data_IF_252992517861
#
_entry.id   IF_252992517861
#
_cell.length_a   1.000
_cell.length_b   1.000
_cell.length_c   1.000
_cell.angle_alpha   90.00
_cell.angle_beta   90.00
_cell.angle_gamma   90.00
#
_symmetry.space_group_name_H-M   'P 1'
#
loop_
_entity.id
_entity.type
_entity.pdbx_description
1 polymer ?
#
# COMPACT_ATOMS: atom_id res chain seq x y z
N UNK A 1 27.08 -13.17 41.95
CA UNK A 1 26.63 -14.18 41.75
C UNK A 1 25.02 -13.31 41.59
N UNK A 2 24.80 -13.25 40.19
CA UNK A 2 23.02 -12.93 39.35
C UNK A 2 22.45 -13.56 40.08
N UNK A 3 21.24 -13.24 40.67
CA UNK A 3 19.80 -14.55 41.00
C UNK A 3 19.27 -15.01 39.44
N UNK A 4 18.85 -16.32 39.34
CA UNK A 4 18.19 -16.75 38.26
C UNK A 4 17.34 -16.25 37.66
N UNK A 5 16.97 -16.29 35.86
CA UNK A 5 15.91 -15.67 36.09
C UNK A 5 14.46 -16.44 36.38
N UNK A 6 13.41 -15.83 36.51
CA UNK A 6 12.36 -16.36 36.98
C UNK A 6 12.11 -17.32 35.77
N UNK A 7 11.20 -18.18 36.13
CA UNK A 7 10.46 -19.55 35.26
C UNK A 7 9.71 -18.94 34.22
N UNK A 8 9.69 -19.38 32.95
CA UNK A 8 8.90 -18.65 31.76
C UNK A 8 7.15 -19.28 32.75
N UNK A 9 6.43 -18.37 31.98
CA UNK A 9 5.11 -18.68 32.40
C UNK A 9 4.24 -19.75 31.66
N UNK A 10 3.44 -20.45 32.51
CA UNK A 10 2.86 -21.74 32.21
C UNK A 10 2.30 -21.74 30.65
N UNK A 11 2.15 -22.41 29.89
CA UNK A 11 1.47 -22.55 28.42
C UNK A 11 -0.17 -22.26 28.79
N UNK A 12 -1.06 -21.11 27.96
CA UNK A 12 -2.32 -20.83 28.41
C UNK A 12 -3.11 -22.38 28.34
N UNK A 13 -3.23 -23.11 29.76
CA UNK A 13 -4.65 -24.06 29.29
C UNK A 13 -5.73 -23.96 28.59
N UNK A 14 -5.46 -24.91 27.45
CA UNK A 14 -7.32 -24.59 26.83
C UNK A 14 -7.98 -24.39 27.43
N UNK A 15 -8.67 -23.82 27.14
CA UNK A 15 -10.04 -22.84 27.64
C UNK A 15 -11.15 -24.62 27.82
N UNK A 16 -11.50 -24.62 28.98
CA UNK A 16 -12.76 -25.58 29.08
C UNK A 16 -13.11 -25.06 28.09
N UNK A 17 -13.96 -26.21 26.82
CA UNK A 17 -14.44 -26.10 25.92
C UNK A 17 -15.68 -24.87 25.99
N UNK A 18 -15.84 -23.80 25.30
CA UNK A 18 -17.19 -22.69 25.63
C UNK A 18 -18.31 -23.48 25.74
N UNK A 19 -19.27 -23.41 26.44
CA UNK A 19 -20.90 -24.33 26.30
C UNK A 19 -20.71 -23.96 24.81
N UNK A 20 -21.14 -25.27 24.12
CA UNK A 20 -21.21 -25.36 22.47
C UNK A 20 -22.40 -24.32 22.09
N UNK A 21 -22.04 -24.13 20.66
CA UNK A 21 -22.87 -22.94 20.33
C UNK A 21 -24.58 -23.60 20.00
N UNK A 22 -25.62 -23.44 21.33
CA UNK A 22 -26.93 -23.74 21.00
C UNK A 22 -27.88 -23.11 19.94
N UNK A 23 -28.51 -23.46 19.02
CA UNK A 23 -29.08 -22.47 17.95
C UNK A 23 -30.76 -22.83 19.69
N UNK A 24 -31.16 -21.39 19.67
CA UNK A 24 -32.28 -21.68 20.21
C UNK A 24 -33.71 -21.56 19.44
N UNK A 25 -34.68 -22.69 19.43
CA UNK A 25 -35.63 -22.33 18.78
C UNK A 25 -36.44 -21.19 18.48
N UNK A 26 -36.17 -20.80 17.12
CA UNK A 26 -37.26 -19.40 16.65
C UNK A 26 -38.64 -19.47 16.85
N UNK A 27 -38.96 -18.67 17.56
CA UNK A 27 -40.42 -18.02 17.36
C UNK A 27 -40.83 -18.41 16.12
N UNK A 28 -42.37 -18.47 15.53
CA UNK A 28 -42.68 -18.88 13.96
C UNK A 28 -42.83 -17.75 13.16
N UNK A 29 -42.82 -16.46 13.90
CA UNK A 29 -43.33 -15.28 13.19
C UNK A 29 -42.32 -14.48 12.94
N UNK A 30 -41.18 -14.73 12.56
CA UNK A 30 -40.11 -13.73 12.74
C UNK A 30 -39.54 -13.67 11.17
N UNK A 31 -39.96 -12.66 10.50
CA UNK A 31 -39.51 -12.36 8.88
C UNK A 31 -38.10 -11.89 9.38
N UNK A 32 -37.03 -12.34 9.51
CA UNK A 32 -35.53 -11.43 9.25
C UNK A 32 -35.59 -11.47 8.16
N UNK A 33 -35.62 -10.32 7.05
CA UNK A 33 -35.54 -9.87 5.58
C UNK A 33 -33.63 -10.41 4.95
N UNK A 34 -32.74 -10.93 6.10
CA UNK A 34 -31.30 -11.67 5.89
C UNK A 34 -31.30 -13.16 6.32
N UNK A 35 -32.80 -14.35 6.16
CA UNK A 35 -32.33 -15.31 6.33
C UNK A 35 -31.94 -15.94 4.64
N UNK A 36 -30.81 -15.90 4.53
CA UNK A 36 -30.51 -16.37 3.28
C UNK A 36 -30.15 -17.91 3.81
N UNK A 37 -30.67 -19.28 2.68
CA UNK A 37 -30.07 -20.46 3.23
C UNK A 37 -28.85 -20.75 2.18
N UNK A 38 -27.65 -21.74 2.90
CA UNK A 38 -26.56 -21.48 2.39
C UNK A 38 -26.81 -22.78 1.06
N UNK A 39 -25.23 -22.15 0.05
CA UNK A 39 -25.73 -23.43 -0.86
C UNK A 39 -25.01 -24.74 -0.54
N UNK A 40 -25.94 -26.20 -0.42
CA UNK A 40 -25.32 -27.32 0.03
C UNK A 40 -25.15 -28.13 -1.17
N UNK A 41 -23.73 -28.47 -1.21
CA UNK A 41 -23.85 -29.94 -2.06
C UNK A 41 -24.81 -31.31 -2.03
N UNK A 42 -25.41 -31.60 -2.83
CA UNK A 42 -26.11 -33.22 -2.96
C UNK A 42 -25.28 -33.72 -4.15
N UNK A 43 -25.21 -35.00 -3.86
CA UNK A 43 -24.73 -35.99 -4.52
C UNK A 43 -25.29 -37.24 -3.92
N UNK A 44 -25.01 -38.81 -4.91
CA UNK A 44 -25.34 -39.51 -4.41
C UNK A 44 -23.93 -40.43 -4.54
N UNK A 45 -24.39 -41.99 -4.00
CA UNK A 45 -23.13 -42.65 -3.36
C UNK A 45 -22.32 -43.06 -4.89
N UNK A 46 -23.18 -43.41 -6.08
CA UNK A 46 -22.37 -44.01 -7.15
C UNK A 46 -21.41 -42.46 -7.59
N UNK A 47 -21.62 -41.24 -7.40
CA UNK A 47 -21.37 -40.00 -7.34
C UNK A 47 -19.89 -40.05 -6.49
N UNK A 48 -20.14 -40.44 -5.37
CA UNK A 48 -19.42 -40.15 -4.37
C UNK A 48 -18.52 -41.30 -4.74
N UNK A 49 -18.26 -42.48 -4.95
CA UNK A 49 -17.10 -43.44 -5.15
C UNK A 49 -16.20 -42.73 -6.34
N UNK A 50 -16.74 -42.80 -7.24
CA UNK A 50 -16.19 -42.11 -8.74
C UNK A 50 -15.31 -40.94 -8.52
N UNK A 51 -16.17 -40.11 -7.71
CA UNK A 51 -15.06 -38.77 -8.28
C UNK A 51 -14.83 -37.80 -6.78
N UNK A 52 -15.52 -38.40 -5.64
CA UNK A 52 -15.40 -37.34 -4.40
C UNK A 52 -14.59 -38.65 -3.28
N UNK A 53 -13.86 -39.75 -3.65
CA UNK A 53 -12.90 -40.50 -2.92
C UNK A 53 -11.58 -40.01 -2.11
N UNK A 54 -11.82 -40.09 -1.13
CA UNK A 54 -9.83 -39.21 -0.64
C UNK A 54 -9.54 -40.30 0.64
N UNK A 55 -8.28 -40.53 0.93
CA UNK A 55 -7.72 -41.57 1.47
C UNK A 55 -8.07 -41.36 3.41
N UNK A 56 -8.06 -39.94 3.65
CA UNK A 56 -8.27 -39.50 5.00
C UNK A 56 -9.98 -39.31 5.08
N UNK A 57 -10.81 -39.36 4.18
CA UNK A 57 -11.79 -39.34 4.45
C UNK A 57 -13.17 -40.29 3.89
N UNK A 58 -14.25 -40.49 4.74
CA UNK A 58 -15.07 -41.42 4.45
C UNK A 58 -16.50 -40.53 3.92
N UNK A 59 -17.20 -41.49 3.27
CA UNK A 59 -18.74 -40.84 2.60
C UNK A 59 -19.36 -40.78 4.21
N UNK A 60 -19.39 -41.26 5.31
CA UNK A 60 -20.17 -40.70 6.20
C UNK A 60 -20.06 -39.82 6.79
N UNK A 61 -18.86 -39.58 7.03
CA UNK A 61 -18.04 -38.34 7.35
C UNK A 61 -18.11 -37.36 6.48
N UNK A 62 -18.01 -37.30 5.17
CA UNK A 62 -18.47 -36.59 4.21
C UNK A 62 -19.88 -35.87 4.22
N UNK A 63 -20.79 -37.06 5.00
CA UNK A 63 -22.04 -36.43 4.68
C UNK A 63 -22.64 -35.82 6.21
N UNK A 64 -21.85 -36.09 7.09
CA UNK A 64 -22.17 -35.58 8.70
C UNK A 64 -21.48 -34.08 8.58
N UNK A 65 -20.26 -33.67 7.70
CA UNK A 65 -19.78 -32.60 7.64
C UNK A 65 -21.20 -31.90 6.64
N UNK A 66 -21.56 -32.17 5.35
CA UNK A 66 -22.19 -31.67 5.20
C UNK A 66 -23.93 -30.84 5.54
N UNK A 67 -23.93 -31.78 6.46
CA UNK A 67 -25.55 -31.73 7.07
C UNK A 67 -25.02 -30.48 8.44
N UNK A 68 -23.75 -30.89 8.58
CA UNK A 68 -23.63 -29.99 9.95
C UNK A 68 -23.61 -28.36 9.28
N UNK A 69 -22.67 -28.42 7.90
CA UNK A 69 -22.61 -27.03 7.50
C UNK A 69 -24.29 -26.25 6.98
N UNK A 70 -25.41 -27.39 6.94
CA UNK A 70 -26.71 -26.95 6.32
C UNK A 70 -27.28 -26.03 7.57
N UNK A 71 -27.00 -27.19 8.68
CA UNK A 71 -27.81 -26.88 10.18
C UNK A 71 -26.61 -26.13 11.05
N UNK A 72 -25.91 -24.96 10.50
CA UNK A 72 -24.77 -24.21 11.03
C UNK A 72 -25.12 -23.04 9.99
N UNK A 73 -26.48 -22.93 9.05
CA UNK A 73 -26.29 -21.77 7.87
C UNK A 73 -25.19 -21.45 6.99
N UNK A 74 -23.87 -22.68 6.87
CA UNK A 74 -22.69 -21.97 6.72
C UNK A 74 -21.75 -21.17 7.34
N UNK A 75 -21.82 -21.02 9.10
CA UNK A 75 -21.28 -20.10 9.23
C UNK A 75 -19.68 -21.07 10.15
N UNK A 76 -18.83 -21.10 9.20
CA UNK A 76 -17.66 -21.85 9.51
C UNK A 76 -17.41 -22.08 11.56
N UNK A 77 -17.21 -20.41 11.86
CA UNK A 77 -16.74 -20.44 13.41
C UNK A 77 -18.02 -21.48 13.94
N UNK A 78 -19.24 -21.47 13.63
CA UNK A 78 -20.03 -22.49 14.38
C UNK A 78 -20.07 -23.90 14.13
N UNK A 79 -20.18 -24.29 12.53
CA UNK A 79 -19.55 -25.70 12.02
C UNK A 79 -18.19 -26.15 13.04
N UNK A 80 -17.20 -25.49 13.31
CA UNK A 80 -15.98 -26.22 14.09
C UNK A 80 -16.12 -26.51 15.01
N UNK A 81 -17.11 -25.50 15.77
CA UNK A 81 -17.84 -25.60 17.35
C UNK A 81 -18.26 -26.80 17.49
N UNK A 82 -18.97 -27.06 16.65
CA UNK A 82 -20.81 -28.03 16.50
C UNK A 82 -19.93 -29.40 16.03
N UNK A 83 -19.14 -29.75 15.38
CA UNK A 83 -18.14 -30.30 14.80
C UNK A 83 -17.81 -31.77 15.23
N UNK A 84 -18.53 -32.76 15.89
CA UNK A 84 -18.26 -34.08 16.59
C UNK A 84 -18.29 -35.32 16.14
N UNK A 85 -17.18 -35.43 15.56
CA UNK A 85 -17.10 -37.01 14.54
C UNK A 85 -16.73 -37.69 15.21
N UNK A 86 -16.73 -39.08 15.70
CA UNK A 86 -15.87 -40.23 16.68
C UNK A 86 -14.75 -39.91 15.88
N UNK A 87 -13.41 -39.98 16.56
CA UNK A 87 -12.13 -40.65 16.20
C UNK A 87 -11.78 -39.51 15.23
N UNK A 88 -12.32 -38.52 15.16
CA UNK A 88 -11.80 -37.24 14.10
C UNK A 88 -11.77 -35.99 14.80
N UNK A 89 -11.00 -35.57 15.48
CA UNK A 89 -10.23 -34.56 15.43
C UNK A 89 -9.68 -33.52 14.38
N UNK A 90 -10.40 -32.36 13.76
CA UNK A 90 -10.63 -32.19 12.59
C UNK A 90 -10.19 -30.28 13.25
N UNK A 91 -9.56 -29.82 12.63
CA UNK A 91 -9.14 -28.31 12.07
C UNK A 91 -10.08 -27.33 11.34
N UNK A 92 -10.48 -26.48 11.39
CA UNK A 92 -11.67 -25.71 10.68
C UNK A 92 -11.25 -26.02 9.31
N UNK A 93 -9.94 -25.47 9.12
CA UNK A 93 -8.96 -25.44 8.30
C UNK A 93 -9.48 -26.83 6.80
N UNK A 94 -9.05 -27.65 7.81
CA UNK A 94 -9.34 -29.20 7.09
C UNK A 94 -10.89 -29.70 7.01
N UNK A 95 -11.45 -28.83 7.43
CA UNK A 95 -13.17 -29.21 7.26
C UNK A 95 -13.42 -28.56 5.76
N UNK A 96 -13.37 -27.13 5.75
CA UNK A 96 -12.69 -26.15 4.91
C UNK A 96 -12.14 -26.90 3.66
N UNK A 97 -11.47 -27.50 3.59
CA UNK A 97 -10.23 -28.03 2.52
C UNK A 97 -11.37 -29.14 1.90
N UNK A 98 -11.49 -30.01 2.64
CA UNK A 98 -13.05 -31.58 2.07
C UNK A 98 -14.01 -30.36 1.63
N UNK A 99 -14.71 -29.95 2.14
CA UNK A 99 -16.37 -29.14 2.05
C UNK A 99 -15.78 -28.76 0.13
N UNK A 100 -15.07 -27.61 0.38
CA UNK A 100 -14.69 -27.02 -0.91
C UNK A 100 -14.18 -27.91 -2.14
N UNK A 101 -13.68 -28.90 -2.04
CA UNK A 101 -13.11 -29.77 -2.87
C UNK A 101 -14.29 -30.22 -3.57
N UNK A 102 -15.05 -31.21 -2.62
CA UNK A 102 -16.40 -31.45 -2.88
C UNK A 102 -17.06 -31.23 -3.75
N UNK A 103 -17.41 -29.63 -3.37
CA UNK A 103 -17.63 -28.31 -3.71
C UNK A 103 -17.16 -28.19 -5.65
N UNK A 104 -16.03 -28.03 -5.44
CA UNK A 104 -15.34 -27.58 -6.62
C UNK A 104 -15.72 -28.86 -7.95
N UNK A 105 -15.98 -30.31 -7.47
CA UNK A 105 -15.56 -31.15 -8.27
C UNK A 105 -17.48 -31.34 -8.57
N UNK A 106 -18.42 -31.23 -7.61
CA UNK A 106 -19.58 -31.55 -8.24
C UNK A 106 -20.49 -30.12 -9.12
N UNK A 107 -19.03 -28.90 -8.91
CA UNK A 107 -19.52 -28.14 -9.65
C UNK A 107 -19.03 -28.12 -11.27
N UNK A 108 -17.57 -28.88 -11.02
CA UNK A 108 -17.45 -29.35 -12.13
C UNK A 108 -18.33 -30.66 -13.36
N UNK A 109 -18.81 -31.57 -12.44
CA UNK A 109 -19.10 -32.47 -13.05
C UNK A 109 -21.17 -32.26 -13.53
N UNK A 110 -21.47 -30.70 -12.76
CA UNK A 110 -23.05 -30.03 -13.12
C UNK A 110 -22.41 -29.04 -14.20
N UNK A 111 -21.38 -28.92 -14.65
CA UNK A 111 -20.45 -27.52 -15.58
C UNK A 111 -19.52 -27.93 -16.23
N UNK A 112 -19.41 -28.39 -17.35
CA UNK A 112 -18.15 -28.60 -17.49
C UNK A 112 -17.35 -27.61 -17.60
N UNK A 113 -16.01 -26.86 -17.51
CA UNK A 113 -15.45 -25.83 -17.76
C UNK A 113 -15.52 -25.19 -18.88
N UNK A 114 -15.20 -25.91 -19.95
CA UNK A 114 -15.87 -25.39 -20.99
C UNK A 114 -16.85 -24.83 -21.18
N UNK A 115 -18.17 -24.58 -20.83
CA UNK A 115 -19.29 -24.25 -20.51
C UNK A 115 -19.25 -23.27 -19.27
N UNK A 116 -19.05 -23.15 -18.32
CA UNK A 116 -18.93 -22.42 -17.54
C UNK A 116 -18.73 -20.87 -17.49
N UNK A 117 -20.35 -20.20 -16.91
CA UNK A 117 -20.14 -18.56 -17.20
C UNK A 117 -18.92 -18.21 -16.72
N UNK A 118 -18.68 -17.07 -16.72
CA UNK A 118 -17.58 -16.68 -15.85
C UNK A 118 -17.63 -16.06 -14.36
N UNK A 119 -19.01 -16.28 -13.68
CA UNK A 119 -19.35 -15.91 -12.77
C UNK A 119 -18.90 -17.49 -11.54
N UNK A 120 -19.39 -18.55 -12.46
CA UNK A 120 -19.19 -20.15 -11.73
C UNK A 120 -17.86 -20.24 -12.10
N UNK A 121 -16.74 -20.00 -12.70
CA UNK A 121 -15.72 -20.19 -13.28
C UNK A 121 -14.67 -19.66 -12.07
N UNK A 122 -15.11 -18.23 -12.09
CA UNK A 122 -14.29 -17.43 -10.36
C UNK A 122 -14.79 -18.70 -9.13
N UNK A 123 -15.95 -19.02 -9.15
CA UNK A 123 -16.25 -19.88 -7.64
C UNK A 123 -15.45 -21.12 -8.36
N UNK A 124 -15.44 -21.24 -9.37
CA UNK A 124 -14.33 -22.92 -9.24
C UNK A 124 -13.02 -22.17 -9.03
N UNK A 125 -12.50 -21.73 -9.23
CA UNK A 125 -11.01 -21.13 -9.41
C UNK A 125 -10.90 -20.79 -7.98
N UNK A 126 -12.12 -20.41 -6.78
CA UNK A 126 -11.62 -20.20 -5.59
C UNK A 126 -11.99 -21.30 -4.87
N UNK A 127 -12.65 -21.90 -5.25
CA UNK A 127 -13.12 -23.16 -4.51
C UNK A 127 -11.48 -24.36 -4.31
N UNK A 128 -10.67 -24.33 -5.70
CA UNK A 128 -9.60 -25.30 -5.89
C UNK A 128 -8.56 -24.66 -5.63
N UNK A 129 -8.19 -23.37 -5.65
CA UNK A 129 -7.15 -22.59 -4.77
C UNK A 129 -7.05 -22.75 -3.72
N UNK A 130 -8.12 -23.21 -2.14
CA UNK A 130 -8.09 -22.62 -1.61
C UNK A 130 -6.18 -23.89 -0.94
N UNK A 131 -6.10 -23.04 0.05
CA UNK A 131 -4.82 -23.64 0.45
C UNK A 131 -5.06 -23.71 2.08
N UNK A 132 -5.00 -24.90 2.78
CA UNK A 132 -5.89 -24.99 4.37
C UNK A 132 -4.11 -25.01 5.11
N UNK A 133 -2.95 -24.81 5.08
CA UNK A 133 -1.55 -24.28 5.42
C UNK A 133 -1.95 -23.12 5.65
N UNK A 134 -1.98 -22.38 4.02
CA UNK A 134 -1.62 -20.81 4.14
C UNK A 134 -2.90 -19.88 4.94
N UNK A 135 -3.96 -20.68 5.10
CA UNK A 135 -5.17 -20.15 5.94
C UNK A 135 -4.73 -20.23 7.36
N UNK A 136 -4.28 -21.69 7.36
CA UNK A 136 -3.64 -21.96 9.20
C UNK A 136 -2.96 -20.43 9.17
N UNK A 137 -1.80 -20.40 8.52
CA UNK A 137 -0.75 -19.24 8.89
C UNK A 137 -1.26 -17.70 8.30
N UNK A 138 -2.45 -17.14 7.89
CA UNK A 138 -3.23 -16.18 8.01
C UNK A 138 -3.57 -16.38 9.49
N UNK A 139 -4.13 -16.87 9.77
CA UNK A 139 -5.63 -16.93 10.84
C UNK A 139 -4.19 -17.37 12.19
N UNK A 140 -3.16 -17.42 12.47
CA UNK A 140 -1.81 -17.86 13.23
C UNK A 140 -1.94 -16.50 13.65
N UNK A 141 -1.17 -15.30 11.90
CA UNK A 141 -0.32 -14.20 12.29
C UNK A 141 -1.42 -13.26 12.61
N UNK A 142 -3.15 -13.28 12.01
CA UNK A 142 -4.18 -12.46 12.79
C UNK A 142 -4.57 -12.85 14.20
N UNK A 143 -4.55 -14.04 15.09
CA UNK A 143 -4.59 -14.61 16.04
C UNK A 143 -3.15 -13.47 16.71
N UNK A 144 -2.04 -13.83 16.62
CA UNK A 144 -0.83 -12.56 16.97
C UNK A 144 -1.20 -10.94 17.20
N UNK A 145 -2.02 -10.59 16.15
CA UNK A 145 -1.99 -9.40 16.10
C UNK A 145 -3.35 -8.77 16.84
N UNK A 146 -4.26 -9.49 16.92
CA UNK A 146 -5.28 -9.83 18.00
C UNK A 146 -4.59 -9.52 19.71
N UNK A 147 -3.86 -10.69 19.72
CA UNK A 147 -3.06 -10.51 21.30
C UNK A 147 -1.98 -10.12 21.40
N UNK A 148 -1.76 -8.72 20.11
CA UNK A 148 -0.44 -8.06 20.38
C UNK A 148 -0.33 -6.80 21.53
N UNK A 149 0.34 -6.73 22.59
CA UNK A 149 0.57 -6.10 23.56
C UNK A 149 1.09 -4.53 23.20
N UNK A 150 0.92 -3.78 23.52
CA UNK A 150 1.47 -2.26 23.51
C UNK A 150 3.19 -2.09 23.79
N UNK A 151 3.24 -2.75 24.94
CA UNK A 151 4.57 -2.84 25.30
C UNK A 151 5.88 -3.35 23.75
N UNK A 152 5.31 -4.69 22.97
CA UNK A 152 5.45 -5.38 22.17
C UNK A 152 5.75 -4.62 20.83
N UNK A 153 4.69 -3.37 20.61
CA UNK A 153 4.72 -2.45 19.67
C UNK A 153 5.69 -1.85 20.04
N UNK A 154 6.06 -1.44 20.49
CA UNK A 154 7.40 -0.08 21.34
C UNK A 154 8.32 -0.80 20.61
N UNK A 155 8.37 -1.68 21.85
CA UNK A 155 10.10 -2.20 21.44
C UNK A 155 10.20 -2.82 19.71
N UNK A 156 8.93 -3.24 18.86
CA UNK A 156 8.95 -3.55 17.27
C UNK A 156 9.63 -1.98 16.76
N UNK A 157 8.73 -1.12 16.89
CA UNK A 157 9.04 0.50 16.77
C UNK A 157 10.33 0.54 16.50
N UNK A 158 10.76 0.28 17.71
CA UNK A 158 12.32 0.78 17.87
C UNK A 158 13.27 -0.09 16.95
N UNK A 159 12.95 -1.11 17.20
CA UNK A 159 13.60 -1.99 16.74
C UNK A 159 14.06 -1.86 14.93
N UNK A 160 12.59 -1.64 14.65
CA UNK A 160 12.56 -1.07 12.98
C UNK A 160 13.38 0.04 12.56
N UNK A 161 13.42 1.64 13.69
CA UNK A 161 14.00 2.42 13.29
C UNK A 161 15.33 1.97 13.29
N UNK A 162 15.89 0.84 14.54
CA UNK A 162 17.62 0.66 14.64
C UNK A 162 17.85 -0.11 12.92
N UNK A 163 16.95 -0.64 12.57
CA UNK A 163 16.99 -1.21 11.70
C UNK A 163 17.08 -0.62 10.77
N UNK A 164 16.22 0.27 10.20
CA UNK A 164 16.50 1.34 9.07
C UNK A 164 17.81 2.18 9.37
N UNK A 165 18.08 2.32 10.53
CA UNK A 165 19.68 2.98 10.63
C UNK A 165 20.96 2.42 10.30
N UNK A 166 20.57 0.76 10.74
CA UNK A 166 22.16 0.03 10.06
C UNK A 166 21.95 0.06 8.46
N UNK A 167 20.91 -0.20 7.97
CA UNK A 167 20.80 -0.33 6.57
C UNK A 167 21.09 1.05 5.92
N UNK A 168 20.51 2.47 6.56
CA UNK A 168 21.53 3.44 5.95
C UNK A 168 22.66 3.28 6.15
N UNK A 169 23.39 3.20 7.21
CA UNK A 169 24.49 3.42 7.23
C UNK A 169 25.81 1.67 6.37
N UNK A 170 24.89 0.94 6.41
CA UNK A 170 25.22 0.09 5.74
C UNK A 170 26.21 0.73 4.38
N UNK A 171 25.25 1.15 3.56
CA UNK A 171 25.71 2.04 2.31
C UNK A 171 27.17 2.77 2.61
N UNK A 172 27.18 3.37 3.85
CA UNK A 172 28.09 4.47 4.09
C UNK A 172 28.96 3.66 4.14
N UNK A 173 29.47 2.46 5.48
CA UNK A 173 30.34 1.71 4.91
C UNK A 173 31.14 0.76 3.95
N UNK A 174 29.85 0.43 2.85
CA UNK A 174 30.36 -0.18 2.04
C UNK A 174 31.12 0.56 0.97
N UNK A 175 30.85 1.60 1.06
CA UNK A 175 31.59 3.43 0.08
C UNK A 175 32.59 3.35 0.76
N UNK A 176 32.86 3.80 2.32
CA UNK A 176 34.03 3.89 2.76
C UNK A 176 35.25 2.42 2.47
N UNK A 177 34.17 1.04 2.79
CA UNK A 177 35.08 -0.24 2.35
C UNK A 177 36.06 -0.06 1.14
N UNK A 178 35.13 0.80 -0.09
CA UNK A 178 35.24 0.46 -1.48
C UNK A 178 36.69 1.66 -1.63
N UNK A 179 36.63 2.68 -0.76
CA UNK A 179 37.47 3.70 -0.79
C UNK A 179 38.89 3.10 0.06
N UNK A 180 38.41 2.61 1.03
CA UNK A 180 40.18 1.69 1.37
C UNK A 180 40.32 0.77 0.38
N UNK A 181 39.42 -0.09 -0.30
CA UNK A 181 39.97 -0.65 -0.97
C UNK A 181 40.89 -0.15 -2.60
N UNK A 182 40.15 0.85 -2.86
CA UNK A 182 40.94 1.68 -4.00
C UNK A 182 42.10 2.30 -3.62
N UNK A 183 42.52 2.58 -2.24
CA UNK A 183 43.75 3.17 -1.40
C UNK A 183 44.22 2.34 -1.19
N UNK A 184 43.89 1.07 -1.16
CA UNK A 184 45.04 -0.03 -0.92
C UNK A 184 45.51 -0.53 -2.34
N UNK A 185 44.48 -0.58 -3.21
CA UNK A 185 45.21 -0.97 -4.26
C UNK A 185 45.99 -0.26 -5.31
N UNK A 186 47.46 0.06 -4.28
CA UNK A 186 48.65 0.47 -5.40
C UNK A 186 48.50 -0.12 -6.44
N UNK A 187 48.47 0.84 -7.55
CA UNK A 187 49.22 0.45 -8.96
C UNK A 187 50.23 -0.43 -8.88
N UNK A 188 50.79 -1.64 -8.91
CA UNK A 188 51.80 -2.31 -9.15
C UNK A 188 52.15 -1.73 -10.27
N UNK A 189 53.43 -1.00 -10.27
CA UNK A 189 54.21 -0.60 -11.54
C UNK A 189 54.34 -1.49 -12.31
N UNK A 190 53.18 -2.31 -13.67
CA UNK A 190 53.47 -3.13 -14.38
C UNK A 190 54.29 -2.31 -15.43
N UNK A 191 55.50 -1.19 -15.57
CA UNK A 191 56.21 -0.36 -16.18
C UNK A 191 57.45 -0.35 -15.14
N UNK A 192 58.34 -0.54 -15.89
CA UNK A 192 60.07 -0.45 -15.36
C UNK A 192 59.93 0.66 -15.52
N UNK A 193 60.45 1.80 -13.91
CA UNK A 193 59.98 2.42 -13.85
C UNK A 193 61.29 3.36 -14.40
N UNK A 194 62.27 3.36 -15.66
CA UNK A 194 63.10 4.23 -16.14
C UNK A 194 62.64 4.98 -17.28
N UNK A 195 61.22 5.04 -17.99
CA UNK A 195 60.69 5.14 -19.02
C UNK A 195 60.64 6.83 -19.01
N UNK A 196 60.69 7.53 -18.26
CA UNK A 196 60.46 9.02 -17.71
C UNK A 196 61.46 10.14 -16.99
N UNK A 197 62.75 9.44 -17.32
CA UNK A 197 63.48 10.38 -17.17
C UNK A 197 64.03 11.40 -18.05
N UNK A 198 63.25 11.70 -19.03
CA UNK A 198 63.28 13.03 -20.13
C UNK A 198 62.14 13.89 -19.86
N UNK A 199 62.66 15.12 -19.65
CA UNK A 199 61.45 16.43 -19.83
C UNK A 199 60.27 16.07 -20.86
N UNK A 200 60.88 15.56 -21.93
CA UNK A 200 60.04 15.11 -23.17
C UNK A 200 59.38 14.40 -23.35
N UNK A 201 59.90 13.02 -22.26
CA UNK A 201 58.97 12.24 -22.21
C UNK A 201 57.86 12.33 -21.25
N UNK A 202 58.03 13.08 -19.98
CA UNK A 202 57.28 13.54 -19.49
C UNK A 202 55.98 14.83 -20.07
N UNK A 203 56.55 15.31 -20.40
CA UNK A 203 55.56 15.87 -21.17
C UNK A 203 54.37 15.39 -22.23
N UNK A 204 54.95 13.84 -22.84
CA UNK A 204 54.39 13.14 -23.58
C UNK A 204 53.11 12.34 -22.80
N UNK A 205 53.78 11.98 -21.50
CA UNK A 205 53.02 11.52 -20.37
C UNK A 205 52.14 12.46 -20.13
N UNK A 206 52.09 13.76 -19.78
CA UNK A 206 51.22 14.65 -19.10
C UNK A 206 50.06 14.86 -20.32
N UNK A 207 50.44 14.99 -21.71
CA UNK A 207 49.15 15.03 -22.76
C UNK A 207 48.67 13.57 -22.50
N UNK A 208 48.85 12.61 -22.53
CA UNK A 208 48.34 11.63 -22.64
C UNK A 208 47.72 11.16 -21.19
N UNK A 209 47.87 11.99 -20.60
CA UNK A 209 46.86 11.80 -18.77
C UNK A 209 45.88 13.35 -19.51
N UNK A 210 45.97 14.08 -19.97
CA UNK A 210 44.88 15.18 -20.29
C UNK A 210 43.82 14.69 -21.19
N UNK A 211 44.38 13.47 -22.46
CA UNK A 211 43.40 13.02 -22.86
C UNK A 211 42.54 11.63 -22.54
N UNK A 212 43.08 10.99 -21.65
CA UNK A 212 42.23 10.05 -20.60
C UNK A 212 41.14 10.80 -19.78
N UNK A 213 42.21 11.94 -18.98
CA UNK A 213 41.11 12.66 -18.11
C UNK A 213 39.54 13.44 -19.04
N UNK A 214 39.46 13.41 -19.86
CA UNK A 214 38.99 14.34 -21.38
C UNK A 214 37.75 13.64 -21.04
N UNK A 215 38.47 12.07 -21.01
CA UNK A 215 37.15 10.97 -21.36
C UNK A 215 36.62 10.27 -20.12
N UNK A 216 36.56 10.88 -18.81
CA UNK A 216 36.15 11.12 -17.88
C UNK A 216 34.80 12.04 -17.52
N UNK A 217 33.83 11.79 -17.05
CA UNK A 217 32.35 12.11 -16.94
C UNK A 217 32.73 13.40 -16.20
N UNK A 218 34.21 13.84 -15.41
CA UNK A 218 33.98 14.89 -14.82
C UNK A 218 35.79 14.77 -14.90
N UNK A 219 36.67 15.85 -15.72
CA UNK A 219 38.13 15.97 -16.16
C UNK A 219 38.44 17.03 -15.23
N UNK A 220 39.10 17.27 -14.24
CA UNK A 220 39.90 17.47 -12.94
C UNK A 220 40.80 17.96 -13.12
N UNK A 221 41.78 17.67 -14.39
CA UNK A 221 43.22 18.77 -14.96
C UNK A 221 42.70 19.36 -15.82
N UNK A 222 42.90 20.72 -15.96
CA UNK A 222 43.42 22.38 -16.43
C UNK A 222 44.56 22.27 -17.13
N UNK A 223 44.51 22.86 -18.63
CA UNK A 223 45.71 23.13 -19.05
C UNK A 223 46.54 24.38 -18.64
N UNK A 224 47.36 24.01 -18.27
CA UNK A 224 48.49 25.30 -17.63
C UNK A 224 48.87 26.20 -18.76
N UNK A 225 47.61 27.12 -18.93
CA UNK A 225 47.72 28.69 -19.91
C UNK A 225 47.25 29.58 -18.85
N UNK A 226 48.22 30.59 -18.44
CA UNK A 226 48.93 31.53 -16.91
C UNK A 226 47.35 32.33 -17.95
N UNK A 227 46.70 32.36 -17.37
CA UNK A 227 45.88 33.84 -16.98
C UNK A 227 45.43 34.02 -15.79
N UNK A 228 44.96 35.27 -15.21
CA UNK A 228 45.15 35.34 -13.75
C UNK A 228 43.63 35.38 -13.05
N UNK A 229 43.05 35.69 -12.10
CA UNK A 229 41.92 35.89 -11.07
C UNK A 229 40.80 36.00 -11.33
N UNK A 230 39.74 35.58 -11.38
CA UNK A 230 38.96 36.21 -10.10
C UNK A 230 37.53 35.30 -9.61
N UNK A 231 36.92 35.54 -8.51
CA UNK A 231 35.91 35.34 -8.71
C UNK A 231 35.27 33.89 -7.51
N UNK A 232 35.52 33.98 -6.59
CA UNK A 232 34.58 33.24 -5.59
C UNK A 232 33.33 32.73 -5.88
N UNK A 233 32.32 32.07 -6.16
CA UNK A 233 30.80 31.69 -6.37
C UNK A 233 30.33 30.75 -5.27
N UNK A 234 29.32 31.34 -4.75
CA UNK A 234 28.84 30.52 -3.75
C UNK A 234 27.50 29.45 -4.19
N UNK A 235 28.32 28.49 -3.21
CA UNK A 235 26.91 27.23 -3.86
C UNK A 235 25.93 26.88 -2.99
N UNK A 236 24.91 27.52 -3.83
CA UNK A 236 23.17 26.77 -3.36
C UNK A 236 22.85 25.80 -3.34
N UNK A 237 22.02 24.72 -2.99
CA UNK A 237 21.89 23.19 -3.48
C UNK A 237 20.49 23.22 -4.41
N UNK A 238 20.32 23.31 -5.36
CA UNK A 238 19.28 22.82 -6.21
C UNK A 238 18.58 21.66 -5.55
N UNK A 239 17.44 21.53 -5.42
CA UNK A 239 16.41 20.19 -5.36
C UNK A 239 16.98 19.29 -6.21
N UNK A 240 16.32 18.53 -5.96
CA UNK A 240 16.03 16.52 -6.51
C UNK A 240 15.35 17.00 -7.62
N UNK A 241 16.18 16.69 -9.15
CA UNK A 241 16.04 15.92 -10.87
C UNK A 241 15.16 14.62 -10.30
N UNK A 242 14.06 14.24 -10.75
CA UNK A 242 13.70 12.97 -10.60
C UNK A 242 13.68 11.73 -11.36
N UNK A 243 13.92 10.65 -10.26
CA UNK A 243 14.85 9.03 -11.28
C UNK A 243 13.80 8.68 -12.57
N UNK A 244 14.56 8.62 -13.20
CA UNK A 244 13.90 7.92 -14.53
C UNK A 244 13.94 6.36 -14.49
N UNK A 245 12.08 5.62 -14.10
CA UNK A 245 11.71 4.61 -14.38
C UNK A 245 11.55 3.94 -15.30
N UNK A 246 11.87 2.97 -16.16
CA UNK A 246 11.48 2.69 -17.75
C UNK A 246 10.13 2.42 -17.61
N UNK A 247 9.47 2.63 -18.61
CA UNK A 247 8.06 2.79 -19.32
C UNK A 247 7.93 1.04 -19.28
N UNK A 248 6.70 0.24 -19.03
CA UNK A 248 6.29 -0.80 -19.17
C UNK A 248 4.62 0.12 -19.93
N UNK A 249 4.15 -0.82 -21.42
CA UNK A 249 3.60 -0.17 -22.24
C UNK A 249 1.81 -1.64 -21.45
N UNK A 250 1.16 -0.76 -20.65
CA UNK A 250 0.01 -1.35 -20.61
C UNK A 250 -1.32 -0.57 -20.53
N UNK A 251 -1.79 0.10 -21.87
CA UNK A 251 -2.92 0.67 -21.69
C UNK A 251 -4.23 -0.34 -21.86
N UNK A 252 -4.47 -0.40 -20.81
CA UNK A 252 -6.14 -0.73 -20.48
C UNK A 252 -7.09 0.11 -20.63
N UNK A 253 -6.91 0.83 -21.21
CA UNK A 253 -8.47 2.11 -21.50
C UNK A 253 -9.55 1.98 -21.86
N UNK A 254 -9.96 0.83 -21.74
CA UNK A 254 -11.51 0.65 -22.01
C UNK A 254 -12.46 1.29 -20.40
N UNK A 255 -12.84 2.64 -20.91
CA UNK A 255 -13.65 3.22 -19.66
C UNK A 255 -15.13 1.87 -19.73
N UNK A 256 -15.08 1.37 -18.79
CA UNK A 256 -16.01 0.09 -18.36
C UNK A 256 -16.71 1.55 -17.52
N UNK A 257 -18.06 2.05 -18.29
CA UNK A 257 -19.12 1.92 -17.19
C UNK A 257 -19.18 1.47 -16.10
N UNK A 258 -18.76 1.45 -15.19
CA UNK A 258 -19.48 0.56 -13.47
C UNK A 258 -21.10 0.79 -14.05
N UNK A 259 -21.82 -0.41 -13.90
CA UNK A 259 -22.86 -0.32 -13.55
C UNK A 259 -23.38 -1.29 -12.20
N UNK A 260 -23.45 0.24 -11.13
CA UNK A 260 -23.75 0.28 -10.00
C UNK A 260 -24.43 1.59 -9.62
N UNK A 261 -25.63 1.68 -9.53
CA UNK A 261 -26.32 2.76 -9.23
C UNK A 261 -26.59 2.20 -7.59
N UNK A 262 -25.71 2.87 -6.64
CA UNK A 262 -25.26 2.36 -5.62
C UNK A 262 -26.80 2.85 -4.80
N UNK A 263 -27.61 2.96 -3.60
CA UNK A 263 -28.87 3.50 -3.16
C UNK A 263 -28.23 4.64 -2.51
N UNK A 264 -28.78 5.69 -2.41
CA UNK A 264 -28.05 6.75 -1.82
C UNK A 264 -27.50 6.55 -0.22
N UNK A 265 -28.35 5.43 0.54
CA UNK A 265 -28.20 5.30 2.18
C UNK A 265 -26.68 4.99 1.77
N UNK A 266 -26.34 3.73 0.70
CA UNK A 266 -24.98 3.26 1.14
C UNK A 266 -24.19 4.72 0.35
N UNK A 267 -24.27 5.03 -0.86
CA UNK A 267 -22.90 6.55 -1.21
C UNK A 267 -22.76 7.28 0.24
N UNK A 268 -24.11 7.75 0.99
CA UNK A 268 -23.46 8.27 2.44
C UNK A 268 -22.51 7.45 3.28
N UNK A 269 -22.72 5.98 3.28
CA UNK A 269 -21.98 4.81 4.16
C UNK A 269 -20.79 4.94 3.61
N UNK A 270 -20.61 4.23 2.64
CA UNK A 270 -19.20 4.27 1.95
C UNK A 270 -18.26 5.87 1.21
N UNK A 271 -19.24 6.55 1.40
CA UNK A 271 -18.43 7.78 0.57
C UNK A 271 -18.34 8.35 -0.26
N UNK A 272 -19.01 7.08 -1.12
CA UNK A 272 -18.90 7.14 -2.41
C UNK A 272 -19.73 8.39 -3.35
N UNK A 273 -19.29 9.40 -4.05
CA UNK A 273 -19.67 10.35 -4.58
C UNK A 273 -19.32 9.74 -6.48
N UNK A 274 -20.88 9.84 -7.10
CA UNK A 274 -20.68 9.58 -8.15
C UNK A 274 -20.28 10.51 -8.78
N UNK A 275 -19.81 11.18 -9.59
CA UNK A 275 -19.46 12.35 -10.49
C UNK A 275 -19.40 12.16 -11.73
N UNK A 276 -20.65 13.13 -12.63
CA UNK A 276 -20.54 12.50 -13.96
C UNK A 276 -19.46 12.93 -14.82
N UNK A 277 -18.65 13.47 -14.53
CA UNK A 277 -17.13 13.86 -15.40
C UNK A 277 -15.99 13.76 -14.15
N UNK A 278 -14.71 12.94 -14.65
CA UNK A 278 -13.83 13.08 -13.87
C UNK A 278 -12.84 13.33 -14.46
N UNK A 279 -12.27 14.19 -14.45
CA UNK A 279 -10.78 14.54 -15.11
C UNK A 279 -10.23 13.53 -15.12
N UNK A 280 -9.18 13.17 -16.70
CA UNK A 280 -8.40 12.38 -17.09
C UNK A 280 -7.44 12.06 -15.69
N UNK A 281 -7.18 10.49 -15.05
CA UNK A 281 -6.12 10.66 -14.14
C UNK A 281 -7.22 10.53 -13.23
N UNK A 282 -6.06 9.60 -11.65
CA UNK A 282 -6.32 9.72 -10.26
C UNK A 282 -6.01 10.66 -9.28
N UNK A 283 -7.04 11.48 -9.10
CA UNK A 283 -7.08 12.80 -7.69
C UNK A 283 -7.10 12.18 -6.48
N UNK A 284 -6.60 12.95 -5.72
CA UNK A 284 -6.96 12.76 -4.01
C UNK A 284 -7.66 13.59 -3.69
N UNK A 285 -8.79 13.52 -2.93
CA UNK A 285 -9.42 14.07 -1.86
C UNK A 285 -8.76 15.22 -1.25
N UNK A 286 -7.56 15.19 -1.21
CA UNK A 286 -6.20 16.01 -0.79
C UNK A 286 -6.42 17.13 -1.14
N UNK A 287 -6.23 16.85 -2.83
CA UNK A 287 -6.13 17.67 -3.50
C UNK A 287 -6.92 18.61 -4.48
N UNK A 288 -8.15 18.33 -3.59
CA UNK A 288 -9.05 19.63 -3.62
C UNK A 288 -8.87 20.87 -2.53
N UNK A 289 -8.30 20.36 -1.28
CA UNK A 289 -7.99 21.49 -0.48
C UNK A 289 -6.87 22.15 -0.39
N UNK A 290 -5.56 21.72 -1.46
CA UNK A 290 -4.48 22.31 -1.72
C UNK A 290 -3.96 23.18 -3.06
N UNK A 291 -4.87 22.31 -3.71
CA UNK A 291 -4.59 23.27 -4.90
C UNK A 291 -5.41 24.55 -5.32
N UNK A 292 -6.25 24.41 -4.36
CA UNK A 292 -7.08 25.98 -4.54
C UNK A 292 -6.14 27.12 -3.50
N UNK A 293 -5.42 26.58 -3.00
CA UNK A 293 -4.40 27.58 -1.73
C UNK A 293 -3.33 28.17 -2.71
N UNK A 294 -3.31 27.60 -4.32
CA UNK A 294 -1.81 27.85 -4.85
C UNK A 294 -2.23 28.26 -5.83
N UNK A 295 -1.94 29.96 -6.43
CA UNK A 295 -1.82 30.45 -7.13
C UNK A 295 -0.97 30.73 -7.75
N UNK A 296 -1.23 31.33 -9.20
CA UNK A 296 -0.13 31.49 -10.13
C UNK A 296 0.96 32.57 -9.66
N UNK A 297 0.73 32.96 -8.94
CA UNK A 297 1.86 34.37 -8.21
C UNK A 297 1.79 33.94 -6.83
N UNK A 298 3.36 33.96 -6.61
CA UNK A 298 3.50 33.61 -5.19
C UNK A 298 3.10 34.34 -3.76
N UNK A 299 2.94 35.93 -4.57
CA UNK A 299 2.36 37.01 -3.84
C UNK A 299 0.87 36.86 -3.26
N UNK A 300 -0.09 36.23 -4.18
CA UNK A 300 -1.56 35.78 -4.23
C UNK A 300 -1.57 34.55 -2.98
N UNK A 301 -0.52 33.79 -3.36
CA UNK A 301 -0.50 32.66 -2.27
C UNK A 301 -0.54 32.90 -0.77
N UNK A 302 0.73 33.53 -0.81
CA UNK A 302 1.16 33.94 0.62
C UNK A 302 -0.41 34.79 1.56
N UNK A 303 -1.17 35.40 0.39
CA UNK A 303 -1.90 36.92 0.60
C UNK A 303 -3.17 35.80 0.93
N UNK A 304 -3.84 34.74 0.01
CA UNK A 304 -4.41 33.69 0.17
C UNK A 304 -4.26 32.97 1.77
N UNK A 305 -3.28 32.48 2.12
CA UNK A 305 -2.66 32.05 3.51
C UNK A 305 -2.81 32.56 4.40
N UNK A 306 -2.77 34.04 4.47
CA UNK A 306 -2.62 34.73 5.47
C UNK A 306 -4.14 35.50 6.15
N UNK A 307 -5.12 35.35 4.33
CA UNK A 307 -6.67 35.31 4.50
C UNK A 307 -7.21 34.40 5.53
N UNK A 308 -6.57 33.31 4.80
CA UNK A 308 -7.31 32.00 5.24
C UNK A 308 -6.91 31.43 7.04
N UNK A 309 -5.77 32.09 7.45
CA UNK A 309 -4.79 31.83 9.06
C UNK A 309 -6.09 33.05 9.20
N UNK A 310 -6.33 33.79 9.02
CA UNK A 310 -6.79 35.26 9.66
C UNK A 310 -8.38 34.40 10.07
N UNK A 311 -9.57 33.64 9.25
CA UNK A 311 -10.45 33.13 9.38
C UNK A 311 -10.71 31.81 10.43
N UNK A 312 -9.09 31.09 10.29
CA UNK A 312 -8.84 30.40 11.64
C UNK A 312 -9.35 28.73 10.71
N UNK A 313 -9.03 29.00 9.32
CA UNK A 313 -8.60 27.72 8.71
C UNK A 313 -7.22 26.94 8.52
N UNK A 314 -7.08 25.84 9.38
CA UNK A 314 -5.89 25.33 9.78
C UNK A 314 -5.02 24.90 8.07
N UNK A 315 -3.68 24.93 7.96
CA UNK A 315 -3.06 24.79 6.97
C UNK A 315 -3.13 23.24 6.87
N UNK A 316 -3.57 22.53 7.50
CA UNK A 316 -3.62 20.93 6.77
C UNK A 316 -5.36 20.62 7.72
N UNK A 317 -5.92 20.02 6.80
CA UNK A 317 -7.33 19.60 7.38
C UNK A 317 -7.32 18.11 7.41
N UNK A 318 -6.86 17.65 8.03
CA UNK A 318 -7.05 15.92 8.23
C UNK A 318 -8.15 15.53 8.08
N UNK A 319 -9.04 15.86 8.06
CA UNK A 319 -10.19 14.99 7.30
C UNK A 319 -10.67 15.09 6.51
N UNK A 320 -10.70 15.09 5.17
CA UNK A 320 -11.50 15.70 4.08
C UNK A 320 -12.47 15.16 2.77
N UNK A 321 -13.39 15.90 4.39
CA UNK A 321 -14.96 15.06 4.25
C UNK A 321 -15.82 15.55 2.86
N UNK A 322 -16.70 15.33 2.36
CA UNK A 322 -17.12 15.57 1.29
C UNK A 322 -17.60 17.02 1.64
N UNK A 323 -18.19 16.82 2.68
CA UNK A 323 -19.28 18.44 3.15
C UNK A 323 -18.15 19.37 3.52
N UNK A 324 -17.14 18.82 3.87
CA UNK A 324 -15.95 19.74 4.00
C UNK A 324 -15.27 20.37 2.93
N UNK A 325 -15.12 19.72 2.06
CA UNK A 325 -14.80 20.14 0.84
C UNK A 325 -15.61 21.19 0.52
N UNK A 326 -17.05 21.06 0.44
CA UNK A 326 -17.73 22.04 -0.13
C UNK A 326 -17.65 23.23 0.58
N UNK A 327 -17.71 22.95 1.66
CA UNK A 327 -17.49 24.40 2.81
C UNK A 327 -16.21 25.27 2.80
N UNK A 328 -15.05 24.45 2.08
CA UNK A 328 -13.74 25.18 1.68
C UNK A 328 -13.95 25.47 0.18
N UNK A 329 -14.26 24.62 -0.41
CA UNK A 329 -14.65 25.69 -2.35
C UNK A 329 -15.66 27.05 -2.15
N UNK A 330 -16.67 26.94 -0.98
CA UNK A 330 -17.52 27.84 -0.20
C UNK A 330 -16.51 29.60 -0.31
N UNK A 331 -15.94 29.22 0.74
CA UNK A 331 -14.80 29.79 1.72
C UNK A 331 -14.15 30.31 0.22
N UNK A 332 -13.53 29.54 -0.41
CA UNK A 332 -12.44 30.36 -1.49
C UNK A 332 -12.85 30.87 -2.26
N UNK A 333 -13.90 30.81 -2.94
CA UNK A 333 -14.85 31.16 -3.68
C UNK A 333 -15.42 32.90 -3.20
N UNK A 334 -15.35 33.30 -1.88
CA UNK A 334 -15.42 33.87 -1.14
C UNK A 334 -14.12 34.67 -1.14
N UNK A 335 -12.80 34.22 -0.82
CA UNK A 335 -11.42 35.00 -0.53
C UNK A 335 -10.71 35.24 -1.74
N UNK A 336 -11.44 34.73 -3.20
CA UNK A 336 -10.79 35.37 -4.35
C UNK A 336 -11.84 36.33 -4.83
N UNK A 337 -12.84 36.19 -4.51
CA UNK A 337 -13.76 37.77 -5.27
C UNK A 337 -12.88 38.96 -3.72
N UNK A 338 -13.05 38.66 -2.78
CA UNK A 338 -12.20 39.64 -1.76
C UNK A 338 -10.91 39.92 -2.66
N UNK A 339 -10.00 39.26 -2.63
CA UNK A 339 -9.04 39.80 -3.47
C UNK A 339 -8.97 40.94 -4.69
N UNK A 340 -10.11 40.14 -5.50
CA UNK A 340 -10.57 40.84 -6.67
C UNK A 340 -11.02 42.41 -6.50
N UNK A 341 -11.92 42.43 -5.45
CA UNK A 341 -12.63 43.85 -5.24
C UNK A 341 -11.32 44.42 -4.11
N UNK A 342 -10.37 44.25 -3.51
CA UNK A 342 -9.25 44.69 -3.02
C UNK A 342 -8.16 45.42 -4.33
N UNK A 343 -8.33 44.31 -5.17
CA UNK A 343 -7.64 45.18 -6.57
C UNK A 343 -7.79 46.03 -7.03
N UNK A 344 -9.07 45.88 -7.34
CA UNK A 344 -9.97 47.41 -8.13
C UNK A 344 -10.32 48.37 -7.05
N UNK A 345 -10.15 48.04 -5.87
CA UNK A 345 -9.86 49.55 -5.13
C UNK A 345 -8.57 50.14 -4.46
N UNK A 346 -7.43 49.27 -4.78
CA UNK A 346 -6.56 49.83 -5.32
C UNK A 346 -6.12 50.88 -6.31
N UNK A 347 -6.94 50.03 -7.50
CA UNK A 347 -6.71 50.67 -8.81
C UNK A 347 -7.31 52.03 -8.26
N UNK A 348 -8.68 52.06 -7.91
CA UNK A 348 -9.29 53.33 -8.13
C UNK A 348 -9.04 54.45 -7.07
N UNK A 349 -8.23 54.28 -6.06
CA UNK A 349 -7.50 54.82 -5.19
C UNK A 349 -6.18 55.23 -5.73
N UNK A 350 -5.52 54.55 -6.32
CA UNK A 350 -4.24 54.96 -7.40
C UNK A 350 -4.63 56.15 -8.31
N UNK A 351 -5.90 56.06 -9.33
CA UNK A 351 -6.73 56.95 -10.68
C UNK A 351 -7.00 58.12 -9.45
N UNK A 352 -7.66 57.94 -8.14
CA UNK A 352 -8.14 59.42 -7.31
C UNK A 352 -6.82 60.28 -7.57
N UNK A 353 -5.65 59.40 -6.94
CA UNK A 353 -4.36 60.11 -6.33
C UNK A 353 -3.81 60.90 -7.10
N UNK A 354 -3.80 59.93 -8.16
CA UNK A 354 -2.85 60.64 -9.80
C UNK A 354 -3.87 62.21 -9.91
N UNK A 355 -5.40 62.44 -10.40
CA UNK A 355 -6.40 63.10 -10.22
C UNK A 355 -5.94 64.22 -9.15
N UNK A 356 -5.75 63.87 -8.41
CA UNK A 356 -5.42 65.27 -7.31
C UNK A 356 -4.31 65.41 -7.30
N UNK A 357 -3.06 64.93 -7.51
CA UNK A 357 -1.84 65.38 -7.96
C UNK A 357 -1.55 66.23 -8.95
N UNK A 358 -2.36 65.82 -9.97
CA UNK A 358 -2.40 66.46 -10.98
C UNK A 358 -3.36 67.94 -11.29
N UNK A 359 -3.71 68.14 -10.07
CA UNK A 359 -3.97 69.61 -10.17
C UNK A 359 -3.47 70.37 -9.50
#
# INVERSE_FOLDING_TARGET
MAPPPPPPPPPPTRPRRAAKWRRTPHPSNSSFTYAVAPSVPQYDHDTFEKNLAHAGWTEQETDYLINTYSECNGKWPVVADRYDYPDSDRSMEDLKTRFYAVQATLLQLSTPITSMTASEYHRYETLTNFNAAQETSRKKLAEGHLYRRANEVDEETVLLGELQRIMLNQATLDSQREELRHRLDNPSPSTNGYSYNTSQALTGLWQQLLTQDRMKKNPRLRPTSNQAVDGMSTMTPTSAAPRETPRRPHSLASATTLPVDLPKADQMRYGVVLQERLPTGVTFTSDKLTKPRIAKSSIQTEKIAAILQHIGVPEVIPLPTPAVIEQFESIMQVVMTILDLRKLGEKEEHELRVLAAGQ
#
